data_IF_191414921285
#
_entry.id   IF_191414921285
#
_cell.length_a   1.000
_cell.length_b   1.000
_cell.length_c   1.000
_cell.angle_alpha   90.00
_cell.angle_beta   90.00
_cell.angle_gamma   90.00
#
_symmetry.space_group_name_H-M   'P 1'
#
loop_
_entity.id
_entity.type
_entity.pdbx_description
1 polymer ?
#
# COMPACT_ATOMS: atom_id res chain seq x y z
N UNK A 1 7.75 -9.09 10.22
CA UNK A 1 7.73 -7.98 11.14
C UNK A 1 6.27 -8.65 11.91
N UNK A 2 5.91 -8.51 13.10
CA UNK A 2 4.64 -8.73 14.23
C UNK A 2 4.07 -7.77 13.96
N UNK A 3 2.59 -7.78 13.92
CA UNK A 3 1.64 -6.87 14.35
C UNK A 3 0.23 -6.62 12.93
N UNK A 4 0.47 -7.55 12.07
CA UNK A 4 -0.30 -8.02 10.93
C UNK A 4 -0.02 -6.86 9.88
N UNK A 5 -1.13 -6.41 8.66
CA UNK A 5 -1.29 -5.96 7.49
C UNK A 5 -1.49 -4.16 8.35
N UNK A 6 -1.86 -4.38 9.34
CA UNK A 6 -2.77 -3.32 9.90
C UNK A 6 -1.29 -2.41 10.33
N UNK A 7 -0.93 -2.54 11.32
CA UNK A 7 0.32 -2.23 11.36
C UNK A 7 1.26 -1.57 10.44
N UNK A 8 0.85 -1.83 9.20
CA UNK A 8 1.75 -1.34 8.11
C UNK A 8 1.67 -0.60 7.69
N UNK A 9 -0.07 -0.08 7.32
CA UNK A 9 -0.89 1.26 7.62
C UNK A 9 -0.41 2.53 8.41
N UNK A 10 0.09 2.14 9.29
CA UNK A 10 0.92 3.07 10.24
C UNK A 10 2.69 3.37 9.64
N UNK A 11 3.15 2.36 9.89
CA UNK A 11 4.37 2.06 9.60
C UNK A 11 5.12 2.92 8.04
N UNK A 12 4.35 2.98 6.45
CA UNK A 12 4.76 2.72 5.49
C UNK A 12 4.93 4.42 5.29
N UNK A 13 3.68 5.20 6.14
CA UNK A 13 3.75 6.13 5.82
C UNK A 13 4.88 7.56 6.38
N UNK A 14 4.89 6.54 7.78
CA UNK A 14 6.27 6.70 8.56
C UNK A 14 7.91 6.48 7.94
N UNK A 15 8.21 5.39 6.96
CA UNK A 15 8.86 5.03 6.23
C UNK A 15 9.28 5.89 5.08
N UNK A 16 7.62 6.73 4.32
CA UNK A 16 8.64 6.64 2.63
C UNK A 16 7.82 8.33 3.09
N UNK A 17 6.99 9.32 3.66
CA UNK A 17 6.45 10.64 3.10
C UNK A 17 7.91 11.52 3.25
N UNK A 18 8.56 12.02 4.40
CA UNK A 18 8.80 12.85 4.57
C UNK A 18 10.44 13.10 4.11
N UNK A 19 10.98 11.50 3.31
CA UNK A 19 11.81 11.40 2.38
C UNK A 19 11.61 11.35 1.01
N UNK A 20 10.56 11.22 0.58
CA UNK A 20 10.21 11.44 -0.74
C UNK A 20 9.18 12.41 -0.62
N UNK A 21 8.23 12.56 -0.45
CA UNK A 21 7.31 13.77 -0.51
C UNK A 21 5.78 14.13 0.86
N UNK A 22 5.51 15.21 1.08
CA UNK A 22 4.71 15.23 2.21
C UNK A 22 3.37 14.43 1.74
N UNK A 23 3.23 14.36 0.71
CA UNK A 23 1.76 13.89 0.42
C UNK A 23 1.52 12.28 -0.33
N UNK A 24 1.18 11.26 -0.01
CA UNK A 24 0.62 10.14 -0.88
C UNK A 24 -0.53 9.94 -1.22
N UNK A 25 -1.08 9.29 -2.42
CA UNK A 25 -1.89 9.07 -3.14
C UNK A 25 -2.63 7.44 -2.80
N UNK A 26 -4.24 7.36 -2.33
CA UNK A 26 -4.27 6.37 -2.34
C UNK A 26 -5.66 5.98 -3.37
N UNK A 27 -5.79 4.56 -3.56
CA UNK A 27 -6.92 4.06 -4.83
C UNK A 27 -7.40 3.68 -3.61
N UNK A 28 -8.90 4.13 -3.68
CA UNK A 28 -10.02 2.98 -2.65
C UNK A 28 -11.13 2.43 -3.67
N UNK A 29 -10.85 1.05 -3.14
CA UNK A 29 -11.41 -0.10 -3.79
C UNK A 29 -12.37 -0.97 -3.23
N UNK A 30 -12.34 -0.63 -1.55
CA UNK A 30 -12.88 -1.33 -0.27
C UNK A 30 -12.80 -1.08 0.49
N UNK A 31 -13.03 -1.94 1.82
CA UNK A 31 -12.61 -1.33 3.07
C UNK A 31 -11.34 -1.67 3.62
N UNK A 32 -10.19 -2.04 2.90
CA UNK A 32 -8.92 -2.44 3.23
C UNK A 32 -8.31 -1.18 2.94
N UNK A 33 -8.73 -0.70 1.27
CA UNK A 33 -8.28 0.31 1.30
C UNK A 33 -8.29 1.55 1.37
N UNK A 34 -9.76 1.66 2.28
CA UNK A 34 -10.00 2.87 2.59
C UNK A 34 -9.63 2.90 4.68
N UNK A 35 -9.38 1.56 5.21
CA UNK A 35 -8.87 1.76 6.70
C UNK A 35 -7.23 1.90 6.58
N UNK A 36 -6.43 1.75 5.31
CA UNK A 36 -5.21 1.97 4.96
C UNK A 36 -5.18 3.82 4.63
N UNK A 37 -5.56 4.30 4.24
CA UNK A 37 -5.93 6.15 4.02
C UNK A 37 -6.39 6.61 4.91
N UNK A 38 -7.46 6.05 6.06
CA UNK A 38 -7.67 7.16 6.92
C UNK A 38 -6.44 6.36 7.73
N UNK A 39 -5.74 5.53 8.44
CA UNK A 39 -4.64 5.22 9.20
C UNK A 39 -3.59 6.18 8.92
N UNK A 40 -3.08 5.82 7.40
CA UNK A 40 -2.09 6.73 6.64
C UNK A 40 -2.08 8.59 6.87
N UNK A 41 -3.49 9.23 7.17
CA UNK A 41 -4.21 10.14 7.32
C UNK A 41 -3.60 10.91 8.68
N UNK A 42 -2.75 9.68 9.97
CA UNK A 42 -2.89 10.36 10.92
C UNK A 42 -1.21 10.96 10.99
N UNK A 43 0.07 10.31 9.64
CA UNK A 43 0.86 10.71 9.68
C UNK A 43 1.62 11.86 8.48
N UNK A 44 0.48 12.14 7.34
CA UNK A 44 0.94 12.94 6.47
C UNK A 44 -0.59 13.95 5.60
N UNK A 45 -0.49 14.64 4.41
CA UNK A 45 -1.31 14.35 3.99
C UNK A 45 -1.78 13.81 2.68
N UNK A 46 -2.53 12.67 3.18
CA UNK A 46 -3.49 11.65 2.14
C UNK A 46 -4.18 12.31 0.95
N UNK A 47 -4.25 12.27 -0.31
CA UNK A 47 -5.02 12.10 -1.13
C UNK A 47 -5.46 10.82 -1.71
N UNK A 48 -6.82 11.12 -2.32
CA UNK A 48 -7.63 9.80 -2.56
C UNK A 48 -7.66 10.50 -3.92
N UNK A 49 -7.11 9.42 -4.85
CA UNK A 49 -6.89 9.25 -6.21
C UNK A 49 -7.68 8.64 -7.29
N UNK A 50 -8.48 7.74 -6.47
CA UNK A 50 -9.58 7.04 -7.40
C UNK A 50 -10.45 6.57 -6.04
N UNK A 51 -11.70 7.05 -6.01
CA UNK A 51 -12.60 5.89 -4.52
C UNK A 51 -14.13 5.27 -5.51
N UNK A 52 -14.17 4.11 -5.24
CA UNK A 52 -15.23 3.20 -5.85
C UNK A 52 -16.56 3.12 -5.00
N UNK A 53 -16.24 3.57 -3.53
CA UNK A 53 -17.84 4.12 -2.73
C UNK A 53 -18.76 3.89 -3.51
N UNK A 54 -18.51 5.32 -4.32
CA UNK A 54 -19.93 5.66 -4.90
C UNK A 54 -20.97 4.63 -5.43
N UNK A 55 -20.34 3.46 -5.91
CA UNK A 55 -21.10 2.78 -7.02
C UNK A 55 -21.10 1.19 -6.02
N UNK A 56 -21.03 0.97 -4.96
CA UNK A 56 -20.98 0.26 -3.40
C UNK A 56 -19.79 -0.21 -3.56
N UNK A 57 -18.55 0.09 -4.42
CA UNK A 57 -17.01 -1.10 -4.44
C UNK A 57 -17.36 -2.44 -4.71
N UNK A 58 -18.18 -2.37 -6.26
CA UNK A 58 -18.42 -3.46 -7.21
C UNK A 58 -17.40 -3.46 -8.53
N UNK A 59 -16.54 -2.61 -8.73
CA UNK A 59 -15.93 -2.23 -10.05
C UNK A 59 -14.32 -1.70 -9.46
N UNK A 60 -13.45 -1.46 -10.28
CA UNK A 60 -12.02 -0.95 -10.22
C UNK A 60 -11.95 0.03 -11.49
N UNK A 61 -11.46 1.07 -10.60
CA UNK A 61 -11.28 2.36 -12.04
C UNK A 61 -9.98 2.00 -12.84
N UNK A 62 -10.05 1.69 -13.90
CA UNK A 62 -8.82 1.83 -14.97
C UNK A 62 -7.73 3.13 -14.21
N UNK A 63 -6.61 2.97 -14.55
CA UNK A 63 -5.68 3.65 -13.99
C UNK A 63 -5.76 5.35 -14.85
N UNK A 64 -5.91 5.20 -16.14
CA UNK A 64 -6.32 6.10 -16.96
C UNK A 64 -7.40 7.20 -15.56
N UNK A 65 -8.33 6.74 -15.35
CA UNK A 65 -9.09 7.93 -14.58
C UNK A 65 -8.90 8.19 -12.51
N UNK A 66 -7.32 7.74 -12.64
CA UNK A 66 -6.86 7.94 -11.16
C UNK A 66 -6.41 9.15 -11.14
N UNK A 67 -6.84 10.08 -10.55
CA UNK A 67 -6.31 11.82 -10.31
C UNK A 67 -4.97 11.69 -9.68
N UNK A 68 -3.74 11.38 -10.08
CA UNK A 68 -2.69 11.05 -9.38
C UNK A 68 -1.69 12.77 -9.03
N UNK A 69 -0.62 13.33 -7.97
CA UNK A 69 -0.72 13.94 -7.61
C UNK A 69 1.09 13.42 -8.41
N UNK A 70 1.40 14.17 -9.07
CA UNK A 70 2.94 14.46 -9.51
C UNK A 70 3.81 14.21 -8.45
N UNK A 71 3.58 15.43 -7.08
CA UNK A 71 4.05 15.28 -5.69
C UNK A 71 3.62 14.07 -4.65
N UNK A 72 3.49 12.96 -5.00
CA UNK A 72 2.95 12.40 -4.40
C UNK A 72 4.44 11.66 -4.07
N UNK A 73 4.34 10.87 -2.61
CA UNK A 73 5.99 9.83 -2.33
C UNK A 73 5.28 8.68 -2.80
N UNK A 74 4.10 8.07 -3.01
CA UNK A 74 3.52 6.93 -3.31
C UNK A 74 2.41 6.76 -3.50
N UNK A 75 1.66 5.79 -4.72
CA UNK A 75 0.64 5.66 -4.99
C UNK A 75 0.62 4.18 -4.19
N UNK A 76 -0.62 4.25 -3.16
CA UNK A 76 -1.08 2.64 -2.76
C UNK A 76 -2.81 1.97 -3.21
N UNK A 77 -2.45 0.75 -3.09
CA UNK A 77 -3.80 0.67 -3.59
C UNK A 77 -3.53 -0.60 -2.91
N UNK A 78 -5.18 -1.74 -2.37
CA UNK A 78 -4.94 -2.69 -2.00
C UNK A 78 -5.31 -3.78 -3.38
N UNK A 79 -4.78 -4.94 -3.34
CA UNK A 79 -4.68 -5.76 -4.58
C UNK A 79 -5.97 -6.90 -4.81
N UNK A 80 -6.42 -6.83 -3.24
CA UNK A 80 -7.34 -8.15 -3.35
C UNK A 80 -8.18 -7.46 -1.88
N UNK A 81 -9.40 -7.18 -2.41
CA UNK A 81 -10.70 -6.16 -1.53
C UNK A 81 -11.40 -7.60 -0.75
N UNK A 82 -10.93 -8.09 0.75
CA UNK A 82 -11.65 -9.36 0.63
C UNK A 82 -13.12 -9.19 1.22
N UNK A 83 -13.66 -7.80 1.55
CA UNK A 83 -15.15 -8.18 2.06
C UNK A 83 -15.65 -7.58 0.56
N UNK A 84 -15.59 -7.10 -0.29
CA UNK A 84 -16.41 -6.75 -1.39
C UNK A 84 -16.01 -7.52 -2.30
N UNK A 85 -15.04 -8.43 -2.50
CA UNK A 85 -14.46 -9.54 -3.57
C UNK A 85 -14.07 -8.73 -4.61
N UNK A 86 -13.64 -7.64 -4.90
CA UNK A 86 -12.81 -7.18 -5.96
C UNK A 86 -11.37 -7.11 -5.93
N UNK A 87 -11.08 -7.80 -6.81
CA UNK A 87 -9.28 -7.93 -7.12
C UNK A 87 -8.77 -7.10 -8.39
N UNK A 88 -7.94 -6.59 -8.03
CA UNK A 88 -7.14 -6.42 -9.42
C UNK A 88 -6.00 -7.22 -10.54
N UNK A 89 -6.91 -7.28 -11.71
CA UNK A 89 -6.54 -8.47 -12.71
C UNK A 89 -5.21 -8.76 -12.64
N UNK A 90 -4.94 -7.50 -12.69
CA UNK A 90 -2.93 -6.82 -12.87
C UNK A 90 -2.82 -5.75 -12.14
N UNK A 91 -1.24 -5.94 -12.19
CA UNK A 91 -0.08 -4.46 -11.48
C UNK A 91 -0.71 -3.67 -12.27
N UNK A 92 -1.02 -2.39 -11.95
CA UNK A 92 -1.32 -0.75 -11.86
C UNK A 92 0.06 -0.36 -12.79
N UNK A 93 -0.12 0.24 -14.10
CA UNK A 93 0.67 0.52 -14.59
C UNK A 93 0.93 2.07 -14.31
N UNK A 94 2.23 2.31 -13.58
CA UNK A 94 2.43 3.67 -12.92
C UNK A 94 3.37 4.67 -14.26
N UNK A 95 4.12 4.12 -15.38
CA UNK A 95 5.69 4.27 -15.76
C UNK A 95 5.16 5.55 -16.30
N UNK A 96 3.75 6.32 -17.10
CA UNK A 96 3.93 7.51 -17.63
C UNK A 96 3.86 8.38 -16.13
N UNK A 97 3.24 8.28 -14.74
CA UNK A 97 3.15 9.37 -13.68
C UNK A 97 4.44 8.85 -13.00
N UNK A 98 5.58 8.24 -12.77
CA UNK A 98 6.97 8.07 -13.03
C UNK A 98 7.10 8.00 -11.17
N UNK A 99 5.90 7.90 -10.68
CA UNK A 99 5.50 7.58 -8.55
C UNK A 99 5.73 6.07 -8.54
N UNK A 100 6.04 5.83 -7.37
CA UNK A 100 6.30 4.58 -6.43
C UNK A 100 5.32 4.57 -6.31
N UNK A 101 4.74 2.86 -6.29
CA UNK A 101 3.96 1.67 -6.33
C UNK A 101 4.31 1.23 -5.23
N UNK A 102 3.04 1.10 -4.31
CA UNK A 102 2.75 0.26 -3.28
C UNK A 102 1.35 -0.99 -3.33
N UNK A 103 1.86 -1.58 -2.31
CA UNK A 103 0.30 -2.77 -2.02
C UNK A 103 0.12 -3.43 -0.82
N UNK A 104 -0.90 -3.49 -0.64
CA UNK A 104 -1.54 -4.57 0.62
C UNK A 104 -2.02 -5.67 -0.04
N UNK A 105 -0.93 -6.59 -0.25
CA UNK A 105 -1.52 -8.47 -0.85
C UNK A 105 -1.66 -9.09 -0.21
N UNK A 106 -2.48 -8.89 0.98
CA UNK A 106 -2.37 -9.70 2.28
C UNK A 106 -3.46 -11.08 1.88
N UNK A 107 -4.32 -10.91 0.72
CA UNK A 107 -5.18 -11.90 0.70
C UNK A 107 -4.93 -12.67 -0.67
N UNK A 108 -4.31 -12.08 -1.38
CA UNK A 108 -3.81 -12.92 -2.48
C UNK A 108 -1.94 -13.13 -2.80
N UNK A 109 -1.63 -12.59 -1.54
CA UNK A 109 0.00 -13.13 -1.53
C UNK A 109 0.35 -14.77 -2.15
N UNK A 110 1.18 -15.10 -2.88
CA UNK A 110 1.30 -16.43 -3.61
C UNK A 110 0.11 -17.35 -4.22
N UNK A 111 -1.06 -16.69 -4.22
CA UNK A 111 -1.79 -16.94 -5.41
C UNK A 111 -1.71 -16.79 -6.62
N UNK A 112 -1.30 -16.03 -7.02
CA UNK A 112 -0.71 -15.60 -9.00
C UNK A 112 1.06 -15.18 -8.94
N UNK A 113 1.22 -15.05 -10.15
CA UNK A 113 2.72 -14.35 -10.12
C UNK A 113 2.28 -13.07 -9.63
N UNK A 114 3.48 -12.34 -9.44
CA UNK A 114 3.57 -10.55 -8.78
C UNK A 114 4.19 -10.32 -9.45
N UNK A 115 4.44 -9.03 -10.27
CA UNK A 115 5.52 -8.23 -10.65
C UNK A 115 6.19 -7.86 -9.80
N UNK A 116 6.86 -8.23 -9.01
CA UNK A 116 7.53 -7.16 -7.85
C UNK A 116 8.72 -6.14 -8.09
N UNK A 117 9.28 -5.88 -9.46
CA UNK A 117 9.60 -4.93 -10.03
C UNK A 117 8.97 -4.02 -9.80
N UNK A 118 7.93 -4.02 -10.64
CA UNK A 118 6.84 -2.75 -10.50
C UNK A 118 6.18 -1.95 -8.82
N UNK A 119 6.94 -2.73 -7.62
CA UNK A 119 6.62 -2.25 -6.32
C UNK A 119 7.87 -1.38 -5.79
N UNK A 120 7.08 -0.38 -5.30
CA UNK A 120 8.27 -0.26 -3.83
C UNK A 120 8.30 -1.16 -3.02
N UNK A 121 7.19 -1.33 -2.77
CA UNK A 121 6.41 -1.84 -1.45
C UNK A 121 5.96 -2.70 -1.37
N UNK A 122 5.55 -4.16 -0.73
CA UNK A 122 4.52 -5.28 -1.12
C UNK A 122 4.44 -5.68 0.77
N UNK A 123 3.10 -5.39 0.99
CA UNK A 123 2.93 -5.78 2.61
C UNK A 123 1.81 -6.97 2.33
N UNK A 124 1.76 -7.85 3.08
CA UNK A 124 1.30 -9.23 3.06
C UNK A 124 1.56 -10.00 4.19
N UNK A 125 0.22 -9.52 5.71
CA UNK A 125 -0.68 -10.66 6.61
C UNK A 125 -0.32 -12.03 6.58
N UNK A 126 0.65 -13.01 6.60
CA UNK A 126 0.56 -14.13 7.02
C UNK A 126 -1.05 -14.99 6.96
N UNK A 127 -1.71 -14.19 7.60
CA UNK A 127 -3.06 -14.85 8.44
C UNK A 127 -3.99 -15.39 7.51
N UNK A 128 -3.88 -14.95 6.15
CA UNK A 128 -5.05 -15.32 5.07
C UNK A 128 -4.20 -16.46 4.11
N UNK A 129 -3.57 -16.66 3.18
CA UNK A 129 -3.05 -17.23 2.55
C UNK A 129 -1.93 -18.22 2.54
N UNK A 130 -0.93 -17.72 3.47
CA UNK A 130 0.69 -18.42 3.75
C UNK A 130 0.60 -18.88 4.86
N UNK A 131 0.40 -18.54 6.18
CA UNK A 131 0.18 -19.05 7.16
C UNK A 131 -0.63 -18.98 8.63
N UNK A 132 0.23 -18.91 9.88
CA UNK A 132 -0.84 -18.33 10.71
C UNK A 132 -0.21 -17.06 10.88
N UNK A 133 -1.66 -16.69 12.42
CA UNK A 133 -1.68 -15.07 12.40
C UNK A 133 -0.39 -14.95 13.18
N UNK A 134 0.33 -13.55 13.09
CA UNK A 134 1.35 -13.01 13.58
C UNK A 134 2.18 -12.48 13.12
N UNK A 135 2.43 -13.33 11.69
CA UNK A 135 3.65 -13.01 10.85
C UNK A 135 3.06 -12.35 9.66
N UNK A 136 3.73 -10.68 9.54
CA UNK A 136 3.59 -9.79 8.33
C UNK A 136 5.08 -10.02 7.39
N UNK A 137 4.73 -10.28 6.33
CA UNK A 137 5.69 -10.44 5.13
C UNK A 137 5.81 -8.95 4.49
N UNK A 138 7.03 -8.55 4.44
CA UNK A 138 7.33 -6.68 3.78
C UNK A 138 8.63 -7.03 2.62
N UNK A 139 8.12 -6.76 1.16
CA UNK A 139 8.81 -6.80 0.32
C UNK A 139 9.38 -5.53 0.21
N UNK A 140 10.06 -4.97 0.14
CA UNK A 140 10.71 -3.54 0.16
C UNK A 140 11.78 -3.04 -1.11
N UNK A 141 11.98 -1.97 -2.06
CA UNK A 141 13.29 -2.35 -2.76
C UNK A 141 14.42 -1.14 -2.22
N UNK A 142 15.60 -1.56 -2.28
CA UNK A 142 16.37 -0.92 -1.45
C UNK A 142 16.42 0.47 -1.25
N UNK A 143 15.84 1.19 -2.48
CA UNK A 143 16.29 2.43 -2.53
C UNK A 143 15.60 3.16 -1.38
N UNK A 144 14.30 2.78 -0.97
CA UNK A 144 13.40 3.34 -0.19
C UNK A 144 14.00 2.43 1.53
N UNK A 145 14.93 1.78 1.63
CA UNK A 145 15.74 1.36 3.03
C UNK A 145 16.15 2.61 3.83
N UNK A 146 16.49 2.20 4.64
CA UNK A 146 17.62 2.61 5.58
C UNK A 146 17.04 4.30 6.00
N UNK A 147 15.95 4.89 5.62
CA UNK A 147 15.52 6.25 6.03
C UNK A 147 14.45 6.00 7.06
N UNK A 148 14.31 6.25 8.61
CA UNK A 148 13.26 6.75 9.07
C UNK A 148 12.95 7.82 9.75
N UNK A 149 11.41 8.24 9.78
CA UNK A 149 10.90 8.99 10.86
C UNK A 149 11.75 8.64 11.96
N UNK A 150 11.78 9.83 12.68
CA UNK A 150 12.12 10.10 14.36
C UNK A 150 11.23 9.55 15.70
N UNK A 151 9.49 9.29 14.81
CA UNK A 151 9.05 8.88 15.96
C UNK A 151 8.61 7.56 15.24
N UNK A 152 9.09 6.54 14.44
CA UNK A 152 8.98 5.40 14.13
C UNK A 152 9.59 4.78 15.27
N UNK A 153 8.64 3.64 15.71
CA UNK A 153 9.75 2.69 16.52
C UNK A 153 10.62 2.19 15.41
N UNK A 154 11.67 1.65 16.49
CA UNK A 154 13.00 0.77 15.20
C UNK A 154 12.23 -0.38 15.05
N UNK A 155 11.08 -1.29 15.67
CA UNK A 155 11.26 -2.06 15.59
C UNK A 155 10.06 -2.43 13.83
N UNK A 156 9.58 -1.07 13.71
CA UNK A 156 8.67 -0.56 12.55
C UNK A 156 9.14 -0.37 11.67
N UNK A 157 10.87 0.11 11.22
CA UNK A 157 11.83 0.60 10.74
C UNK A 157 12.28 -0.26 9.53
N UNK A 158 12.34 -0.03 8.47
CA UNK A 158 12.91 -0.83 7.49
C UNK A 158 14.10 -0.85 7.08
N UNK A 159 15.02 0.13 8.23
CA UNK A 159 16.19 0.64 8.41
C UNK A 159 17.24 -0.52 9.60
N UNK A 160 16.43 -0.96 9.62
CA UNK A 160 17.10 -2.25 11.22
C UNK A 160 17.43 -3.83 10.88
N UNK A 161 17.19 -3.38 9.51
CA UNK A 161 17.73 -5.23 8.62
C UNK A 161 18.04 -4.70 7.40
#
# INVERSE_FOLDING_TARGET
MQGGATLQFAAQPLNMLRFFKDTADYVITGNWSAYAFKEAGKYGNMRVAADTKANGFVDLPPVSEWTLNPNAAYVHYCDNETVYGVEFPRTPNLSEAQLLLTSDMSSNFCSRPIDIDAHALIVAGAQKNIGPAGVTIVIARDDILGKKHNILPGHASTSTH
#
